data_IF_707496670736
#
_entry.id   IF_707496670736
#
_cell.length_a   1.000
_cell.length_b   1.000
_cell.length_c   1.000
_cell.angle_alpha   90.00
_cell.angle_beta   90.00
_cell.angle_gamma   90.00
#
_symmetry.space_group_name_H-M   'P 1'
#
loop_
_entity.id
_entity.type
_entity.pdbx_description
1 polymer ?
#
# COMPACT_ATOMS: atom_id res chain seq x y z
N UNK A 1 12.09 -8.36 -30.67
CA UNK A 1 11.15 -8.62 -29.60
C UNK A 1 11.25 -7.86 -28.53
N UNK A 2 10.90 -6.70 -28.55
CA UNK A 2 11.63 -5.35 -27.91
C UNK A 2 10.26 -5.80 -25.97
N UNK A 3 11.20 -6.03 -25.19
CA UNK A 3 10.16 -6.45 -23.98
C UNK A 3 8.92 -5.18 -23.80
N UNK A 4 7.76 -5.72 -23.45
CA UNK A 4 7.06 -5.29 -23.16
C UNK A 4 8.09 -4.91 -21.36
N UNK A 5 8.13 -3.60 -21.26
CA UNK A 5 8.77 -2.51 -19.97
C UNK A 5 7.41 -2.70 -18.81
N UNK A 6 8.00 -3.62 -17.88
CA UNK A 6 6.76 -3.73 -17.22
C UNK A 6 5.97 -2.13 -16.42
N UNK A 7 4.82 -1.88 -16.73
CA UNK A 7 4.12 -0.73 -16.62
C UNK A 7 3.92 -1.54 -14.87
N UNK A 8 5.23 -1.18 -14.25
CA UNK A 8 4.96 -0.66 -12.67
C UNK A 8 4.06 -0.10 -12.11
N UNK A 9 3.10 -0.19 -12.39
CA UNK A 9 1.80 0.50 -11.82
C UNK A 9 1.73 0.69 -10.25
N UNK A 10 2.24 1.61 -9.91
CA UNK A 10 2.34 1.90 -8.40
C UNK A 10 1.36 1.10 -7.70
N UNK A 11 1.22 0.23 -7.38
CA UNK A 11 0.38 -0.90 -6.08
C UNK A 11 -0.54 -0.12 -5.39
N UNK A 12 -1.62 -0.24 -5.28
CA UNK A 12 -2.35 0.49 -4.49
C UNK A 12 -3.52 -0.30 -4.14
N UNK A 13 -4.05 -0.21 -2.80
CA UNK A 13 -4.84 -0.72 -2.16
C UNK A 13 -6.02 0.18 -1.52
N UNK A 14 -7.12 -0.59 -1.75
CA UNK A 14 -8.09 0.36 -1.29
C UNK A 14 -8.56 -0.10 0.17
N UNK A 15 -8.60 0.51 0.94
CA UNK A 15 -8.88 0.14 2.29
C UNK A 15 -9.96 -0.11 2.81
N UNK A 16 -10.39 -1.61 2.85
CA UNK A 16 -11.95 -2.09 3.24
C UNK A 16 -12.11 -2.07 4.89
N UNK A 17 -13.34 -1.83 5.14
CA UNK A 17 -13.68 -2.27 6.68
C UNK A 17 -13.03 -3.46 7.49
N UNK A 18 -12.35 -3.46 7.93
CA UNK A 18 -11.53 -4.46 9.24
C UNK A 18 -9.94 -4.27 8.72
N UNK A 19 -9.72 -3.47 7.67
CA UNK A 19 -8.59 -3.43 7.30
C UNK A 19 -7.37 -2.36 7.79
N UNK A 20 -6.20 -3.24 8.68
CA UNK A 20 -5.48 -2.29 8.99
C UNK A 20 -3.82 -2.38 8.80
N UNK A 21 -3.32 -1.38 8.32
CA UNK A 21 -1.87 -1.28 8.58
C UNK A 21 -1.14 -2.75 8.49
N UNK A 22 -1.67 -3.33 9.53
CA UNK A 22 -0.48 -4.61 9.16
C UNK A 22 -1.27 -5.59 8.51
N UNK A 23 -2.57 -6.01 8.38
CA UNK A 23 -3.03 -6.55 7.25
C UNK A 23 -2.95 -6.16 5.68
N UNK A 24 -2.77 -5.32 5.85
CA UNK A 24 -2.35 -4.44 4.08
C UNK A 24 -1.28 -5.01 3.97
N UNK A 25 0.12 -4.54 5.02
CA UNK A 25 1.71 -4.61 4.85
C UNK A 25 1.39 -5.97 4.82
N UNK A 26 1.03 -7.13 5.58
CA UNK A 26 1.06 -8.48 5.53
C UNK A 26 0.48 -9.27 3.99
N UNK A 27 -0.47 -8.70 3.41
CA UNK A 27 -0.98 -8.84 2.30
C UNK A 27 -0.23 -8.58 0.90
N UNK A 28 0.46 -7.22 1.40
CA UNK A 28 1.26 -7.30 -0.20
C UNK A 28 3.12 -7.86 -0.07
N UNK A 29 3.38 -7.94 1.39
CA UNK A 29 4.99 -8.60 1.65
C UNK A 29 5.53 -7.20 2.02
N UNK A 30 5.00 -6.09 2.63
CA UNK A 30 5.77 -4.97 2.76
C UNK A 30 5.68 -4.59 4.20
N UNK A 31 6.59 -3.88 4.76
CA UNK A 31 6.56 -3.61 6.25
C UNK A 31 5.63 -2.18 6.47
N UNK A 32 4.96 -2.26 7.65
CA UNK A 32 3.98 -1.37 7.93
C UNK A 32 4.52 0.25 8.38
N UNK A 33 6.55 0.24 7.90
CA UNK A 33 6.93 1.37 8.28
C UNK A 33 7.04 1.90 6.66
N UNK A 34 6.85 0.89 5.72
CA UNK A 34 7.24 1.15 4.09
C UNK A 34 5.71 1.92 4.00
N UNK A 35 4.32 1.15 4.15
CA UNK A 35 3.21 1.73 4.10
C UNK A 35 3.09 3.09 4.67
N UNK A 36 3.74 3.38 5.79
CA UNK A 36 3.38 4.88 6.28
C UNK A 36 4.29 5.63 5.63
N UNK A 37 6.07 5.55 5.24
CA UNK A 37 6.60 6.08 4.64
C UNK A 37 6.02 6.79 2.76
N UNK A 38 5.37 5.99 2.29
CA UNK A 38 4.50 5.72 0.96
C UNK A 38 3.70 6.61 0.90
N UNK A 39 2.38 6.29 2.46
CA UNK A 39 1.44 7.14 2.38
C UNK A 39 1.60 8.41 3.18
N UNK A 40 2.70 8.72 3.59
CA UNK A 40 2.75 9.73 4.63
C UNK A 40 1.88 9.73 5.81
N UNK A 41 1.76 8.50 6.69
CA UNK A 41 0.36 8.21 7.05
C UNK A 41 1.42 8.42 8.60
N UNK A 42 0.68 9.27 9.17
CA UNK A 42 0.82 9.05 11.13
C UNK A 42 0.97 7.72 11.40
N UNK A 43 2.23 7.36 12.67
CA UNK A 43 2.18 6.00 13.23
C UNK A 43 0.90 5.94 13.64
N UNK A 44 -0.37 6.39 14.38
CA UNK A 44 -1.50 5.92 14.96
C UNK A 44 -2.86 6.44 14.07
N UNK A 45 -2.52 6.94 12.63
CA UNK A 45 -3.94 7.42 11.74
C UNK A 45 -4.42 6.40 11.77
N UNK A 46 -6.02 6.02 12.19
CA UNK A 46 -6.82 5.51 11.79
C UNK A 46 -6.56 5.36 10.36
N UNK A 47 -7.08 3.91 9.79
CA UNK A 47 -6.85 3.43 8.69
C UNK A 47 -8.50 4.49 7.90
N UNK A 48 -8.89 4.68 6.84
CA UNK A 48 -10.73 5.32 6.91
C UNK A 48 -10.61 4.19 5.39
N UNK A 49 -12.27 3.59 5.50
CA UNK A 49 -12.51 2.34 4.40
C UNK A 49 -12.98 3.61 3.36
N UNK A 50 -12.39 3.11 2.36
CA UNK A 50 -12.28 4.10 0.91
C UNK A 50 -10.74 4.80 0.56
N UNK A 51 -10.08 4.57 1.30
CA UNK A 51 -8.74 5.25 1.54
C UNK A 51 -7.80 4.54 0.58
N UNK A 52 -6.75 5.14 -0.40
CA UNK A 52 -5.87 4.49 -1.52
C UNK A 52 -4.52 4.72 -0.57
N UNK A 53 -3.99 3.26 -0.02
CA UNK A 53 -2.84 3.31 -0.29
C UNK A 53 -2.06 2.56 -1.15
N UNK A 54 -0.64 3.45 -1.00
CA UNK A 54 0.00 2.66 -2.00
C UNK A 54 0.98 1.82 -1.00
N UNK A 55 0.79 0.46 -1.56
CA UNK A 55 1.57 -0.98 -1.23
C UNK A 55 2.41 -1.35 -2.39
N UNK A 56 3.44 -0.73 -3.02
CA UNK A 56 4.32 -1.08 -3.96
C UNK A 56 4.88 -0.06 -4.92
N UNK A 57 6.02 0.76 -4.61
CA UNK A 57 6.71 1.26 -5.34
C UNK A 57 8.45 0.83 -5.20
N UNK A 58 8.27 0.50 -6.59
CA UNK A 58 10.05 0.06 -7.07
C UNK A 58 10.61 1.62 -7.39
#
# INVERSE_FOLDING_TARGET
PSGNEGVAGRKAHVVAAGDTLWSIARAYGVSVADLERWNRLPRRSPLRIGQRLAVGGR
#
